data_IF_419034319375
#
_entry.id   IF_419034319375
#
_cell.length_a   1.000
_cell.length_b   1.000
_cell.length_c   1.000
_cell.angle_alpha   90.00
_cell.angle_beta   90.00
_cell.angle_gamma   90.00
#
_symmetry.space_group_name_H-M   'P 1'
#
loop_
_entity.id
_entity.type
_entity.pdbx_description
1 polymer ?
#
# COMPACT_ATOMS: atom_id res chain seq x y z
N UNK A 1 37.52 -59.53 -73.96
CA UNK A 1 35.99 -59.37 -72.60
C UNK A 1 36.95 -58.49 -71.29
N UNK A 2 36.84 -57.56 -71.07
CA UNK A 2 37.15 -57.18 -69.97
C UNK A 2 36.17 -56.19 -69.58
N UNK A 3 35.84 -56.27 -68.40
CA UNK A 3 34.58 -55.60 -67.45
C UNK A 3 35.32 -54.53 -66.55
N UNK A 4 35.08 -53.92 -66.92
CA UNK A 4 35.39 -52.23 -66.41
C UNK A 4 34.36 -52.04 -65.21
N UNK A 5 34.36 -52.30 -63.62
CA UNK A 5 34.51 -51.65 -62.79
C UNK A 5 34.18 -50.19 -62.23
N UNK A 6 33.29 -49.38 -62.64
CA UNK A 6 33.14 -47.89 -61.80
C UNK A 6 32.80 -47.74 -60.35
N UNK A 7 33.87 -47.28 -59.65
CA UNK A 7 33.13 -47.77 -58.03
C UNK A 7 33.36 -45.79 -58.03
N UNK A 8 31.73 -45.61 -57.85
CA UNK A 8 30.88 -44.01 -57.43
C UNK A 8 31.46 -44.01 -56.06
N UNK A 9 31.91 -43.18 -55.64
CA UNK A 9 32.19 -42.46 -54.97
C UNK A 9 31.31 -41.37 -54.06
N UNK A 10 30.75 -41.86 -53.42
CA UNK A 10 29.29 -40.89 -52.74
C UNK A 10 30.18 -40.44 -51.70
N UNK A 11 30.06 -39.04 -51.77
CA UNK A 11 30.72 -37.59 -50.83
C UNK A 11 29.52 -37.36 -50.03
N UNK A 12 29.37 -37.86 -49.00
CA UNK A 12 28.12 -37.17 -47.75
C UNK A 12 28.66 -35.94 -47.58
N UNK A 13 28.18 -34.71 -47.92
CA UNK A 13 28.53 -33.72 -47.08
C UNK A 13 27.83 -33.27 -45.72
N UNK A 14 27.68 -33.66 -44.49
CA UNK A 14 26.94 -33.66 -43.62
C UNK A 14 27.75 -31.70 -43.46
N UNK A 15 26.27 -30.78 -43.43
CA UNK A 15 25.69 -29.72 -43.27
C UNK A 15 25.76 -29.60 -41.67
N UNK A 16 27.08 -29.05 -41.16
CA UNK A 16 26.96 -28.96 -39.54
C UNK A 16 26.10 -27.32 -39.99
N UNK A 17 24.83 -27.63 -39.33
CA UNK A 17 23.60 -26.26 -39.14
C UNK A 17 24.47 -25.71 -37.84
N UNK A 18 25.01 -24.38 -38.05
CA UNK A 18 25.53 -23.90 -36.66
C UNK A 18 24.27 -23.00 -36.40
N UNK A 19 23.32 -23.75 -35.01
CA UNK A 19 22.29 -22.96 -35.16
C UNK A 19 23.02 -21.76 -33.87
N UNK A 20 23.20 -20.18 -34.16
CA UNK A 20 23.14 -19.04 -34.14
C UNK A 20 22.51 -18.99 -32.72
N UNK A 21 22.81 -19.23 -31.49
CA UNK A 21 22.15 -18.81 -30.67
C UNK A 21 21.95 -17.09 -30.52
N UNK A 22 20.56 -17.12 -30.51
CA UNK A 22 20.41 -15.17 -30.59
C UNK A 22 20.51 -15.04 -28.95
N UNK A 23 21.24 -14.71 -28.74
CA UNK A 23 21.34 -13.98 -27.29
C UNK A 23 20.27 -12.86 -26.96
N UNK A 24 19.30 -13.43 -26.29
CA UNK A 24 18.33 -12.24 -26.01
C UNK A 24 18.71 -10.99 -25.25
N UNK A 25 18.42 -10.45 -26.14
CA UNK A 25 18.46 -8.58 -25.90
C UNK A 25 17.92 -8.51 -24.42
N UNK A 26 18.87 -7.93 -23.82
CA UNK A 26 18.52 -7.10 -22.34
C UNK A 26 16.94 -7.61 -21.83
N UNK A 27 16.81 -8.64 -20.97
CA UNK A 27 15.87 -9.53 -20.07
C UNK A 27 15.79 -9.09 -18.68
N UNK A 28 16.64 -7.58 -18.31
CA UNK A 28 16.53 -7.45 -17.32
C UNK A 28 16.66 -5.45 -17.05
N UNK A 29 16.03 -5.00 -17.04
CA UNK A 29 16.10 -3.17 -17.07
C UNK A 29 15.54 -3.20 -15.67
N UNK A 30 16.75 -2.57 -15.33
CA UNK A 30 16.58 -1.35 -14.00
C UNK A 30 16.26 0.14 -14.48
N UNK A 31 15.72 0.53 -13.90
CA UNK A 31 14.95 1.97 -13.87
C UNK A 31 14.55 2.44 -12.16
N UNK A 32 14.67 4.16 -12.26
CA UNK A 32 14.65 4.55 -11.01
C UNK A 32 14.68 5.93 -10.75
N UNK A 33 14.12 6.79 -10.25
CA UNK A 33 14.26 8.05 -9.75
C UNK A 33 14.88 7.86 -8.71
N UNK A 34 15.94 8.91 -8.26
CA UNK A 34 16.82 9.83 -7.26
C UNK A 34 16.01 10.91 -7.04
N UNK A 35 15.29 10.58 -5.75
CA UNK A 35 14.49 12.03 -5.09
C UNK A 35 15.10 12.41 -3.85
N UNK A 36 15.26 13.81 -3.41
CA UNK A 36 15.65 13.99 -2.23
C UNK A 36 14.90 14.73 -1.46
N UNK A 37 14.39 13.82 -0.07
CA UNK A 37 13.29 13.89 0.71
C UNK A 37 13.70 15.03 1.91
N UNK A 38 12.83 15.98 2.20
CA UNK A 38 13.38 17.10 3.06
C UNK A 38 13.07 16.30 4.58
N UNK A 39 12.49 15.22 4.72
CA UNK A 39 12.38 14.85 6.25
C UNK A 39 12.89 13.64 5.83
N UNK A 40 13.20 12.24 6.91
CA UNK A 40 13.58 11.30 7.66
C UNK A 40 12.39 10.95 8.14
N UNK A 41 11.19 9.91 7.83
CA UNK A 41 10.80 9.29 9.25
C UNK A 41 11.19 8.33 10.49
N UNK A 42 10.82 8.74 11.33
CA UNK A 42 11.00 7.68 12.46
C UNK A 42 11.26 6.61 12.21
N UNK A 43 12.08 5.67 12.70
CA UNK A 43 12.54 4.23 12.07
C UNK A 43 11.16 3.49 13.03
N UNK A 44 10.48 4.17 14.28
CA UNK A 44 9.29 3.65 15.42
C UNK A 44 8.19 3.43 14.35
N UNK A 45 8.09 5.09 13.31
CA UNK A 45 7.02 5.03 12.50
C UNK A 45 6.84 4.09 11.51
N UNK A 46 7.80 3.71 11.08
CA UNK A 46 7.87 2.80 9.82
C UNK A 46 6.81 1.56 9.53
N UNK A 47 6.32 1.33 11.12
CA UNK A 47 5.97 -0.16 10.96
C UNK A 47 4.82 0.35 12.84
N UNK A 48 3.62 0.79 12.41
CA UNK A 48 2.98 0.81 13.53
C UNK A 48 1.29 -0.21 13.80
N UNK A 49 1.53 -0.41 14.97
CA UNK A 49 0.36 -1.19 15.68
C UNK A 49 -0.43 0.08 16.59
N UNK A 50 -1.81 -0.28 16.03
CA UNK A 50 -2.85 0.54 16.44
C UNK A 50 -4.08 -0.64 17.15
N UNK A 51 -3.77 -0.64 18.36
CA UNK A 51 -4.83 -1.37 19.73
C UNK A 51 -5.97 -0.87 19.72
N UNK A 52 -7.18 -0.85 18.96
CA UNK A 52 -8.28 -0.65 19.39
C UNK A 52 -8.95 -0.93 20.48
N UNK A 53 -8.56 -1.93 21.24
CA UNK A 53 -8.75 -2.77 22.91
C UNK A 53 -10.12 -3.15 22.47
N UNK A 54 -10.85 -3.23 23.74
CA UNK A 54 -12.66 -3.22 23.69
C UNK A 54 -12.81 -2.38 23.03
N UNK A 55 -13.67 -2.83 21.78
CA UNK A 55 -14.93 -2.50 21.23
C UNK A 55 -16.60 -2.54 21.60
N UNK A 56 -17.02 -1.76 22.45
CA UNK A 56 -18.55 -2.51 22.47
C UNK A 56 -19.20 -1.56 21.26
N UNK A 57 -20.42 -3.33 21.04
CA UNK A 57 -20.89 -2.99 20.18
C UNK A 57 -22.00 -1.88 20.31
N UNK A 58 -22.83 -2.13 21.75
CA UNK A 58 -23.92 -0.85 22.06
C UNK A 58 -23.15 0.93 21.73
N UNK A 59 -22.00 0.56 21.77
CA UNK A 59 -21.83 1.87 21.47
C UNK A 59 -21.88 2.14 19.69
N UNK A 60 -21.45 1.37 19.14
CA UNK A 60 -21.42 1.66 17.79
C UNK A 60 -22.95 1.68 16.64
N UNK A 61 -24.10 0.63 17.80
CA UNK A 61 -24.95 0.70 17.43
C UNK A 61 -25.94 1.96 17.90
N UNK A 62 -25.26 2.94 19.06
CA UNK A 62 -26.13 4.41 19.27
C UNK A 62 -25.13 5.20 18.68
N UNK A 63 -23.92 5.48 18.28
CA UNK A 63 -23.31 6.52 17.45
C UNK A 63 -22.49 6.53 16.44
N UNK A 64 -23.05 5.25 15.48
CA UNK A 64 -22.36 4.40 14.06
C UNK A 64 -21.05 4.32 14.78
N UNK A 65 -20.69 5.02 14.71
CA UNK A 65 -18.72 5.01 15.01
C UNK A 65 -18.05 5.23 16.56
N UNK A 66 -16.78 4.76 16.26
CA UNK A 66 -15.92 5.14 17.58
C UNK A 66 -15.66 6.59 17.46
N UNK A 67 -14.43 6.77 18.72
CA UNK A 67 -14.13 8.24 18.68
C UNK A 67 -12.54 7.45 18.09
N UNK A 68 -12.09 8.47 17.92
CA UNK A 68 -10.77 8.45 16.69
C UNK A 68 -9.46 8.38 17.81
N UNK A 69 -8.71 7.37 17.17
CA UNK A 69 -7.68 7.29 18.51
C UNK A 69 -6.83 7.84 17.65
N UNK A 70 -5.49 8.82 17.99
CA UNK A 70 -4.63 9.32 17.61
C UNK A 70 -3.56 8.66 17.21
N UNK A 71 -2.69 8.83 15.55
CA UNK A 71 -1.42 8.51 15.00
C UNK A 71 -1.08 9.67 14.85
N UNK A 72 0.87 9.69 15.18
CA UNK A 72 1.62 10.47 15.24
C UNK A 72 2.79 9.86 14.36
N UNK A 73 3.12 10.77 13.39
CA UNK A 73 4.20 10.52 12.63
C UNK A 73 4.93 11.51 12.75
N UNK A 74 6.70 11.05 13.38
CA UNK A 74 7.80 11.67 13.59
C UNK A 74 8.61 12.37 12.21
N UNK A 75 8.49 13.47 11.53
CA UNK A 75 9.52 13.60 10.64
C UNK A 75 10.68 14.43 11.26
N UNK A 76 11.29 13.54 11.10
CA UNK A 76 12.78 14.27 11.69
C UNK A 76 13.96 14.85 10.93
N UNK A 77 14.70 16.11 11.22
CA UNK A 77 15.40 16.42 10.49
C UNK A 77 15.20 17.09 8.84
N UNK A 78 13.97 17.75 8.96
CA UNK A 78 13.85 18.43 8.04
C UNK A 78 14.36 19.19 7.56
N UNK A 79 15.29 19.47 6.54
CA UNK A 79 15.65 20.24 5.59
C UNK A 79 14.68 20.80 4.38
N UNK A 80 14.65 22.06 4.67
CA UNK A 80 13.47 23.25 2.95
C UNK A 80 14.17 23.86 2.79
N UNK A 81 15.73 24.09 2.43
CA UNK A 81 16.27 24.35 1.55
C UNK A 81 16.07 24.03 0.09
N UNK A 82 15.69 22.79 0.12
CA UNK A 82 15.14 22.32 -1.23
C UNK A 82 13.62 22.90 -1.53
N UNK A 83 12.90 23.53 -1.12
CA UNK A 83 11.95 23.95 -1.36
C UNK A 83 10.75 23.23 -1.09
N UNK A 84 10.82 22.26 -0.96
CA UNK A 84 9.05 21.31 -0.57
C UNK A 84 9.05 21.53 1.19
N UNK A 85 7.66 22.20 1.06
CA UNK A 85 7.18 22.56 2.17
C UNK A 85 5.87 21.94 2.60
N UNK A 86 5.13 21.21 1.80
CA UNK A 86 3.99 20.67 1.86
C UNK A 86 4.40 19.19 2.40
N UNK A 87 4.22 18.62 3.30
CA UNK A 87 3.73 16.91 3.84
C UNK A 87 2.39 16.56 3.25
N UNK A 88 2.22 15.67 2.40
CA UNK A 88 0.82 15.19 1.52
C UNK A 88 1.34 13.21 2.08
N UNK A 89 0.03 12.61 2.52
CA UNK A 89 -0.21 11.17 2.73
C UNK A 89 -1.06 10.54 1.80
N UNK A 90 -0.46 9.42 1.73
CA UNK A 90 -1.65 8.42 0.80
C UNK A 90 -1.52 7.85 1.95
N UNK A 91 -3.10 6.72 1.81
CA UNK A 91 -3.31 5.52 2.70
C UNK A 91 -3.59 4.86 1.71
N UNK A 92 -2.83 3.50 1.41
CA UNK A 92 -3.23 2.38 0.23
C UNK A 92 -3.84 1.38 0.37
N UNK A 93 -4.74 0.78 0.22
CA UNK A 93 -4.86 -0.97 0.45
C UNK A 93 -6.10 -1.00 -0.52
N UNK A 94 -6.00 -2.86 -1.08
CA UNK A 94 -7.16 -3.36 -1.53
C UNK A 94 -8.35 -3.45 -1.36
N UNK A 95 -7.91 -3.88 0.06
CA UNK A 95 -9.44 -3.88 1.37
C UNK A 95 -10.41 -2.55 0.95
N UNK A 96 -10.59 -1.65 0.37
CA UNK A 96 -11.47 -0.57 0.19
C UNK A 96 -13.20 -1.62 0.18
N UNK A 97 -13.58 -0.67 0.93
CA UNK A 97 -15.20 -0.92 1.38
C UNK A 97 -15.46 -0.77 -0.12
N UNK A 98 -16.73 -1.16 -0.51
CA UNK A 98 -17.55 -0.90 -1.87
C UNK A 98 -18.77 0.01 -1.57
N UNK A 99 -19.44 -0.62 -0.06
CA UNK A 99 -20.60 0.02 0.20
C UNK A 99 -19.92 1.21 0.93
N UNK A 100 -18.94 1.77 1.75
CA UNK A 100 -18.36 2.92 1.86
C UNK A 100 -17.02 2.80 1.68
N UNK A 101 -16.84 3.87 0.05
CA UNK A 101 -15.86 3.74 -0.08
C UNK A 101 -14.60 4.84 0.43
N UNK A 102 -13.38 4.30 0.80
CA UNK A 102 -12.34 5.20 1.44
C UNK A 102 -12.28 4.46 2.73
N UNK A 103 -12.94 3.42 3.28
CA UNK A 103 -13.03 2.76 4.43
C UNK A 103 -12.10 1.74 4.06
N UNK A 104 -11.63 1.16 4.82
CA UNK A 104 -10.35 0.01 5.17
C UNK A 104 -12.05 -0.96 5.87
N UNK A 105 -11.73 -2.35 4.85
CA UNK A 105 -12.60 -3.84 5.84
C UNK A 105 -11.48 -4.93 6.81
N UNK A 106 -12.30 -5.04 7.13
CA UNK A 106 -11.64 -5.85 8.62
C UNK A 106 -11.20 -7.39 7.87
N UNK A 107 -10.21 -7.96 8.40
CA UNK A 107 -9.88 -9.29 8.12
C UNK A 107 -9.90 -9.83 9.54
N UNK A 108 -11.54 -11.26 9.12
CA UNK A 108 -12.06 -11.67 10.84
C UNK A 108 -12.72 -13.04 10.20
N UNK A 109 -12.70 -13.93 10.78
CA UNK A 109 -13.50 -14.62 10.64
C UNK A 109 -14.94 -14.62 11.05
N UNK A 110 -15.43 -13.90 11.73
CA UNK A 110 -16.71 -13.54 12.86
C UNK A 110 -16.84 -12.23 12.66
N UNK A 111 -16.61 -11.04 12.72
CA UNK A 111 -16.35 -10.15 12.46
C UNK A 111 -16.66 -9.35 10.84
N UNK A 112 -17.73 -8.84 10.85
CA UNK A 112 -18.61 -8.05 9.68
C UNK A 112 -19.48 -7.45 10.23
N UNK A 113 -19.64 -6.27 9.34
CA UNK A 113 -20.19 -4.94 9.09
C UNK A 113 -19.55 -3.89 10.00
N UNK A 114 -18.42 -4.08 10.26
CA UNK A 114 -17.61 -3.38 10.57
C UNK A 114 -16.09 -2.71 9.59
N UNK A 115 -16.08 -1.24 9.29
CA UNK A 115 -14.87 -0.84 8.80
C UNK A 115 -13.75 -0.07 9.66
N UNK A 116 -12.63 0.47 9.76
CA UNK A 116 -11.89 1.14 9.77
C UNK A 116 -12.13 2.39 8.37
N UNK A 117 -11.78 3.19 9.46
CA UNK A 117 -11.89 5.10 8.75
C UNK A 117 -11.14 5.81 9.58
N UNK A 118 -10.44 6.83 8.57
CA UNK A 118 -9.72 7.36 8.84
C UNK A 118 -9.60 8.96 8.90
N UNK A 119 -9.08 9.54 9.90
CA UNK A 119 -9.67 11.06 9.74
C UNK A 119 -8.92 12.01 9.82
N UNK A 120 -8.52 13.75 9.72
CA UNK A 120 -7.75 14.51 9.96
C UNK A 120 -7.95 14.80 11.78
N UNK A 121 -7.07 15.45 12.65
CA UNK A 121 -7.21 16.11 13.56
C UNK A 121 -8.45 17.13 13.92
N UNK A 122 -9.03 17.30 12.91
CA UNK A 122 -10.62 18.40 13.05
C UNK A 122 -11.57 17.81 12.74
N UNK A 123 -11.37 15.74 11.93
CA UNK A 123 -12.30 15.41 12.23
C UNK A 123 -12.55 14.99 10.32
N UNK A 124 -12.05 15.82 9.63
CA UNK A 124 -12.11 15.69 7.99
C UNK A 124 -11.98 14.17 7.95
N UNK A 125 -12.58 13.32 7.09
CA UNK A 125 -12.56 12.00 6.19
C UNK A 125 -10.91 12.36 5.55
N UNK A 126 -10.31 11.18 5.90
CA UNK A 126 -8.95 11.03 4.55
C UNK A 126 -9.11 9.68 3.99
N UNK A 127 -10.32 9.65 3.30
CA UNK A 127 -10.49 8.31 2.57
C UNK A 127 -8.70 7.89 1.93
N UNK A 128 -9.41 6.23 1.66
CA UNK A 128 -8.11 5.28 1.16
C UNK A 128 -7.74 5.80 -0.09
N UNK A 129 -6.58 5.29 -0.93
CA UNK A 129 -6.01 5.21 -2.14
C UNK A 129 -6.35 6.77 -2.96
N UNK A 130 -6.32 8.04 -2.12
CA UNK A 130 -6.30 9.23 -2.23
C UNK A 130 -5.18 10.22 -1.58
N UNK A 131 -4.30 10.97 -1.61
CA UNK A 131 -3.49 12.37 -1.63
C UNK A 131 -4.33 13.19 -0.53
N UNK A 132 -3.58 13.39 0.34
CA UNK A 132 -3.83 13.99 1.32
C UNK A 132 -2.96 15.16 1.98
N UNK A 133 -2.97 16.66 1.41
CA UNK A 133 -1.91 17.33 2.17
C UNK A 133 -2.51 17.45 3.55
N UNK A 134 -1.21 17.03 4.72
CA UNK A 134 -1.45 17.26 6.10
C UNK A 134 -1.19 18.29 6.46
N UNK A 135 0.21 19.08 6.59
CA UNK A 135 1.06 20.02 6.92
C UNK A 135 1.70 20.75 6.27
N UNK A 136 2.13 22.35 6.36
CA UNK A 136 3.79 23.14 6.18
C UNK A 136 4.53 22.35 7.30
N UNK A 137 5.95 22.06 6.51
CA UNK A 137 6.69 21.77 7.52
C UNK A 137 7.41 22.93 7.84
N UNK A 138 8.10 22.53 9.19
CA UNK A 138 8.78 23.55 9.33
C UNK A 138 10.39 23.17 9.47
N UNK A 139 11.43 23.94 9.52
CA UNK A 139 12.81 23.33 9.31
C UNK A 139 13.07 21.95 11.02
N UNK A 140 14.11 21.36 10.95
CA UNK A 140 14.04 20.52 12.12
C UNK A 140 12.55 19.16 12.02
N UNK A 141 12.11 19.31 13.33
CA UNK A 141 11.37 17.78 13.59
C UNK A 141 9.95 18.41 13.81
N UNK A 142 9.53 17.64 12.92
CA UNK A 142 7.75 17.60 12.94
C UNK A 142 6.70 16.37 13.22
N UNK A 143 5.96 16.91 13.70
CA UNK A 143 5.26 15.84 13.69
C UNK A 143 3.75 15.64 12.87
N UNK A 144 3.36 15.26 12.42
CA UNK A 144 2.00 14.67 11.76
C UNK A 144 1.01 13.94 12.24
N UNK A 145 0.01 14.34 12.28
CA UNK A 145 -1.20 13.21 13.42
C UNK A 145 -2.29 13.64 12.56
N UNK A 146 -2.96 12.20 12.78
CA UNK A 146 -4.45 11.98 12.32
C UNK A 146 -5.06 10.68 13.03
N UNK A 147 -6.17 10.02 12.88
CA UNK A 147 -6.84 9.52 13.86
C UNK A 147 -7.33 8.65 12.88
N UNK A 148 -7.32 7.08 13.50
CA UNK A 148 -8.32 6.15 12.95
C UNK A 148 -9.68 5.63 14.01
N UNK A 149 -10.12 5.42 13.39
CA UNK A 149 -11.63 5.13 13.94
C UNK A 149 -12.62 3.89 13.45
N UNK A 150 -13.46 3.05 14.22
CA UNK A 150 -14.11 2.30 13.47
C UNK A 150 -15.65 2.33 13.47
N UNK A 151 -16.04 2.08 12.11
CA UNK A 151 -17.44 2.37 11.86
C UNK A 151 -18.12 1.27 11.34
N UNK A 152 -19.44 1.48 11.78
CA UNK A 152 -20.39 0.26 11.27
C UNK A 152 -21.26 0.62 9.95
N UNK A 153 -21.16 -0.76 9.66
CA UNK A 153 -21.94 -0.52 7.93
C UNK A 153 -23.25 0.00 8.19
N UNK A 154 -24.18 0.79 7.72
CA UNK A 154 -25.76 1.48 7.66
C UNK A 154 -26.30 0.36 7.94
N UNK A 155 -26.52 -0.76 6.74
CA UNK A 155 -27.34 -1.89 6.79
C UNK A 155 -27.26 -2.78 8.32
N UNK A 156 -26.39 -3.39 8.77
CA UNK A 156 -25.50 -4.02 9.81
C UNK A 156 -26.11 -3.14 11.45
N UNK A 157 -25.64 -2.25 11.53
CA UNK A 157 -26.32 -1.12 12.53
C UNK A 157 -27.55 -1.51 12.62
N UNK A 158 -28.98 -1.10 11.38
CA UNK A 158 -30.20 -0.66 11.52
C UNK A 158 -30.43 -2.16 11.40
N UNK A 159 -30.08 -3.71 11.27
CA UNK A 159 -30.64 -4.61 11.19
C UNK A 159 -29.63 -4.93 12.44
N UNK A 160 -29.32 -4.73 13.23
CA UNK A 160 -28.25 -4.79 14.17
C UNK A 160 -27.56 -6.59 14.47
N UNK A 161 -27.01 -6.20 13.15
CA UNK A 161 -26.26 -7.87 12.91
C UNK A 161 -24.43 -7.52 12.56
N UNK A 162 -24.03 -6.50 13.62
CA UNK A 162 -22.50 -6.50 13.45
C UNK A 162 -21.83 -8.13 14.17
N UNK A 163 -21.13 -8.63 13.48
CA UNK A 163 -20.13 -9.89 13.64
C UNK A 163 -19.14 -9.51 14.97
N UNK A 164 -19.45 -10.10 16.26
CA UNK A 164 -18.43 -10.37 16.98
C UNK A 164 -17.53 -10.94 17.33
N UNK A 165 -16.26 -10.36 17.97
CA UNK A 165 -15.19 -11.38 17.85
C UNK A 165 -13.73 -10.28 17.66
N UNK A 166 -12.70 -11.28 17.04
CA UNK A 166 -11.32 -10.60 16.77
C UNK A 166 -11.26 -9.93 15.48
N UNK A 167 -10.15 -9.05 15.48
CA UNK A 167 -10.49 -8.48 14.04
C UNK A 167 -9.21 -7.86 13.96
N UNK A 168 -8.38 -7.86 12.61
CA UNK A 168 -7.04 -6.91 12.12
C UNK A 168 -8.17 -6.57 11.05
N UNK A 169 -7.02 -5.40 10.39
CA UNK A 169 -7.08 -4.57 9.25
C UNK A 169 -5.37 -4.07 9.07
N UNK A 170 -4.56 -4.07 7.75
CA UNK A 170 -3.70 -3.41 7.51
C UNK A 170 -3.48 -2.01 6.23
N UNK A 171 -3.22 -1.69 6.65
CA UNK A 171 -3.07 -0.63 5.04
C UNK A 171 -1.36 -0.11 4.96
N UNK A 172 -1.23 0.61 3.53
CA UNK A 172 0.53 1.21 3.52
C UNK A 172 0.05 2.54 3.76
N UNK A 173 1.21 3.22 3.79
CA UNK A 173 1.01 4.91 3.83
C UNK A 173 2.03 5.32 3.20
N UNK A 174 2.15 6.40 2.43
CA UNK A 174 3.58 7.00 1.56
C UNK A 174 2.97 8.39 1.93
N UNK A 175 4.30 9.21 2.25
CA UNK A 175 4.36 10.16 2.55
C UNK A 175 5.02 10.99 0.59
N UNK A 176 4.72 12.42 0.48
CA UNK A 176 4.89 13.23 -0.60
C UNK A 176 5.66 14.19 -0.16
N UNK A 177 6.33 15.17 -0.92
CA UNK A 177 6.76 16.47 -0.21
C UNK A 177 6.60 17.61 -1.69
N UNK A 178 6.16 18.48 -1.51
CA UNK A 178 5.48 19.46 -2.42
C UNK A 178 6.05 21.10 -1.72
#
# INVERSE_FOLDING_TARGET
MSKWAITLSVWVATAVWCSAAQAAEDNLHFSGVLVDEPCVLAVEDENMELDFTTVIDKDLYLNGRTRGRPINLHLRNCDLEVGKRMVSITFSSSAESTELPGLLMLQSATVHGLLVGLESTSGDALPLNKTHPMKVLASGDNLVSFNAYLQGEPEALAKRTLGLGAFDASLTFALSYE
#
